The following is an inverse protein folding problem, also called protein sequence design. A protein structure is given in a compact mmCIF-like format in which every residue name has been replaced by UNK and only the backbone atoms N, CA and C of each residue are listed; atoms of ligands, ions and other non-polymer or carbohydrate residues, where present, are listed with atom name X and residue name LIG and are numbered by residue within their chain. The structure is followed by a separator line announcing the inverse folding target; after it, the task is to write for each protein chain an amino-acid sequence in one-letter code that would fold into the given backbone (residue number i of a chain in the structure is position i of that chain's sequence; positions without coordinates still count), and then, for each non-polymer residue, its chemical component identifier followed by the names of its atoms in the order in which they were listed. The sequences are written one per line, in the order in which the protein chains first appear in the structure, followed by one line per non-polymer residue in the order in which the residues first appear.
data_IF_213265640217
#
_entry.id   IF_213265640217
#
_cell.length_a   1.000
_cell.length_b   1.000
_cell.length_c   1.000
_cell.angle_alpha   90.00
_cell.angle_beta   90.00
_cell.angle_gamma   90.00
#
_symmetry.space_group_name_H-M   'P 1'
#
loop_
_entity.id
_entity.type
_entity.pdbx_description
1 polymer ?
#
# COMPACT_ATOMS: atom_id res chain seq x y z
N UNK A 1 -1.91 15.62 -41.73
CA UNK A 1 -3.35 15.27 -40.54
C UNK A 1 -3.07 14.18 -39.72
N UNK A 2 -3.17 14.46 -38.36
CA UNK A 2 -3.62 13.40 -37.45
C UNK A 2 -1.79 12.39 -37.08
N UNK A 3 -1.26 13.13 -36.36
CA UNK A 3 -0.35 12.78 -35.37
C UNK A 3 -0.01 13.91 -34.00
N UNK A 4 -1.45 14.77 -34.02
CA UNK A 4 -1.23 15.35 -32.98
C UNK A 4 -2.28 15.65 -31.34
N UNK A 5 -2.99 13.83 -31.58
CA UNK A 5 -3.69 13.74 -30.30
C UNK A 5 -3.82 12.73 -29.33
N UNK A 6 -2.40 12.17 -29.62
CA UNK A 6 -2.01 10.52 -28.40
C UNK A 6 -1.42 11.12 -27.14
N UNK A 7 -0.87 12.68 -27.15
CA UNK A 7 -0.42 12.69 -25.49
C UNK A 7 -0.84 13.55 -24.93
N UNK A 8 -2.52 14.16 -25.04
CA UNK A 8 -2.98 14.85 -23.83
C UNK A 8 -3.19 13.87 -22.51
N UNK A 9 -2.27 13.59 -21.75
CA UNK A 9 -2.54 13.20 -20.37
C UNK A 9 -3.76 14.03 -19.96
N UNK A 10 -4.65 12.65 -19.44
CA UNK A 10 -5.63 13.02 -18.82
C UNK A 10 -5.50 13.55 -17.51
N UNK A 11 -5.07 15.04 -17.02
CA UNK A 11 -5.03 15.74 -15.67
C UNK A 11 -6.53 15.43 -14.66
N UNK A 12 -7.66 15.02 -15.62
CA UNK A 12 -8.78 14.63 -14.68
C UNK A 12 -9.16 13.85 -13.94
N UNK A 13 -7.76 12.77 -13.83
CA UNK A 13 -7.89 11.33 -12.45
C UNK A 13 -6.73 11.30 -12.39
N UNK A 14 -5.86 12.69 -12.13
CA UNK A 14 -5.16 12.79 -11.11
C UNK A 14 -6.00 13.00 -9.63
N UNK A 15 -4.84 11.60 -8.78
CA UNK A 15 -5.54 11.26 -7.72
C UNK A 15 -4.79 12.01 -6.28
N UNK A 16 -3.74 12.55 -6.68
CA UNK A 16 -2.88 13.12 -5.17
C UNK A 16 -1.40 13.86 -6.34
N UNK A 17 -1.11 14.89 -5.75
CA UNK A 17 -0.19 15.88 -6.14
C UNK A 17 1.37 15.85 -4.89
N UNK A 18 2.64 15.36 -5.75
CA UNK A 18 3.83 15.35 -5.05
C UNK A 18 4.44 16.65 -4.98
N UNK A 19 4.34 17.13 -3.80
CA UNK A 19 5.04 18.00 -3.67
C UNK A 19 6.48 18.14 -2.57
N UNK A 20 7.18 19.07 -2.19
CA UNK A 20 8.48 19.37 -1.86
C UNK A 20 8.43 19.14 -0.33
N UNK A 21 6.69 19.13 0.43
CA UNK A 21 6.34 18.73 1.98
C UNK A 21 6.06 17.87 2.07
N UNK A 22 5.24 17.11 1.08
CA UNK A 22 4.31 16.26 1.22
C UNK A 22 4.73 15.31 0.22
N UNK A 23 5.95 14.71 0.09
CA UNK A 23 5.82 14.22 -1.56
C UNK A 23 5.31 12.48 -0.93
N UNK A 24 4.68 11.98 -2.37
CA UNK A 24 4.05 10.86 -2.66
C UNK A 24 5.31 9.92 -2.52
N UNK A 25 5.87 9.33 -2.01
CA UNK A 25 6.55 7.81 -1.31
C UNK A 25 6.35 6.76 -2.06
N UNK A 26 5.01 5.88 -2.25
CA UNK A 26 4.55 4.92 -2.78
C UNK A 26 2.87 5.57 -3.53
N UNK A 27 2.66 4.21 -4.85
CA UNK A 27 1.65 4.25 -4.95
C UNK A 27 0.87 2.62 -5.10
N UNK A 28 0.26 2.15 -4.47
CA UNK A 28 -0.42 1.08 -4.21
C UNK A 28 -1.84 0.58 -4.96
N UNK A 29 -1.79 0.09 -5.26
CA UNK A 29 -2.89 -0.50 -6.36
C UNK A 29 -3.52 -1.45 -6.09
N UNK A 30 -4.52 -1.74 -5.79
CA UNK A 30 -5.96 -2.93 -5.79
C UNK A 30 -7.21 -2.99 -6.66
N UNK A 31 -7.03 -3.48 -8.07
CA UNK A 31 -8.59 -3.50 -8.49
C UNK A 31 -9.12 -2.35 -8.34
N UNK A 32 -10.15 -1.52 -7.66
CA UNK A 32 -10.68 -0.47 -7.65
C UNK A 32 -10.17 0.65 -6.92
N UNK A 33 -9.17 0.31 -6.03
CA UNK A 33 -8.83 1.05 -5.23
C UNK A 33 -7.19 1.54 -5.41
N UNK A 34 -7.20 2.57 -4.96
CA UNK A 34 -5.41 2.69 -4.71
C UNK A 34 -4.96 3.34 -3.46
N UNK A 35 -3.62 3.31 -2.91
CA UNK A 35 -3.17 4.00 -1.66
C UNK A 35 -2.45 4.49 -2.37
N UNK A 36 -2.64 6.18 -1.78
CA UNK A 36 -1.02 7.34 -2.46
C UNK A 36 -0.85 7.30 -0.81
N UNK A 37 0.49 6.68 -0.68
CA UNK A 37 1.56 6.55 0.40
C UNK A 37 2.13 8.33 0.76
N UNK A 38 1.89 8.64 1.39
CA UNK A 38 2.59 10.02 1.64
C UNK A 38 3.53 10.32 2.39
N UNK A 39 4.39 11.02 2.32
CA UNK A 39 5.78 10.82 3.95
C UNK A 39 4.47 10.87 5.48
N UNK A 40 3.44 11.21 5.35
CA UNK A 40 2.89 11.68 6.37
C UNK A 40 1.64 11.34 6.69
N UNK A 41 0.91 11.08 5.83
CA UNK A 41 -0.17 10.16 5.59
C UNK A 41 -0.34 9.02 4.46
N UNK A 42 -1.90 8.28 4.44
CA UNK A 42 -2.13 7.27 3.27
C UNK A 42 -2.95 7.52 3.21
N UNK A 43 -3.62 7.96 1.98
CA UNK A 43 -4.78 8.18 1.05
C UNK A 43 -5.42 7.18 0.36
N UNK A 44 -6.55 6.64 0.54
CA UNK A 44 -7.48 5.67 -0.15
C UNK A 44 -8.21 6.71 -0.92
N UNK A 45 -8.40 5.51 -2.37
CA UNK A 45 -9.05 6.54 -3.30
C UNK A 45 -9.80 5.24 -4.06
N UNK A 46 -10.87 5.45 -4.48
CA UNK A 46 -11.82 4.73 -5.53
C UNK A 46 -11.29 4.87 -6.78
N UNK A 47 -10.18 4.36 -7.54
CA UNK A 47 -9.82 4.62 -9.02
C UNK A 47 -10.78 4.88 -10.10
N UNK A 48 -11.93 3.90 -9.67
CA UNK A 48 -12.78 3.62 -11.11
C UNK A 48 -13.83 5.17 -10.66
N UNK A 49 -14.05 5.57 -9.94
CA UNK A 49 -14.93 6.65 -10.41
C UNK A 49 -14.48 7.89 -9.83
N UNK A 50 -12.74 8.22 -9.25
CA UNK A 50 -12.45 9.64 -8.92
C UNK A 50 -12.52 9.63 -7.31
N UNK A 51 -13.13 9.10 -6.90
CA UNK A 51 -13.61 9.32 -5.39
C UNK A 51 -12.76 8.95 -4.45
N UNK A 52 -12.60 10.04 -3.46
CA UNK A 52 -11.82 9.82 -2.11
C UNK A 52 -12.27 9.24 -0.98
N UNK A 53 -11.74 8.16 -0.78
CA UNK A 53 -12.13 7.30 0.07
C UNK A 53 -11.96 7.99 2.09
N UNK A 54 -10.94 7.91 2.67
CA UNK A 54 -10.35 8.35 3.67
C UNK A 54 -8.88 8.08 3.64
N UNK A 55 -8.42 8.71 4.75
CA UNK A 55 -6.82 9.17 5.25
C UNK A 55 -6.48 8.18 6.01
N UNK A 56 -5.34 8.01 6.21
CA UNK A 56 -4.47 7.23 7.51
C UNK A 56 -3.40 8.10 7.80
N UNK A 57 -3.21 8.64 9.40
CA UNK A 57 -2.33 9.16 9.61
C UNK A 57 -0.65 8.06 9.98
N UNK A 58 -0.54 7.69 8.97
CA UNK A 58 0.56 6.41 8.50
C UNK A 58 1.97 7.09 8.05
N UNK A 59 3.04 6.60 8.18
CA UNK A 59 4.29 6.78 7.30
C UNK A 59 5.18 5.62 6.74
N UNK A 60 3.78 4.94 5.89
CA UNK A 60 4.52 3.78 5.30
C UNK A 60 5.84 4.01 4.39
N UNK A 61 6.94 3.27 5.27
CA UNK A 61 8.32 3.39 4.80
C UNK A 61 8.65 1.93 4.29
N UNK A 62 8.08 0.43 4.14
CA UNK A 62 7.92 -0.67 3.27
C UNK A 62 6.68 -1.30 3.30
N UNK A 63 6.37 -1.88 2.15
CA UNK A 63 4.74 -2.68 2.23
C UNK A 63 5.21 -3.91 1.67
N UNK A 64 4.37 -4.92 1.68
CA UNK A 64 4.20 -6.15 0.93
C UNK A 64 2.39 -6.62 0.29
N UNK A 65 2.37 -6.62 -0.86
CA UNK A 65 1.32 -7.39 -1.76
C UNK A 65 1.14 -8.45 -2.30
N UNK A 66 0.39 -9.30 -1.61
CA UNK A 66 -0.48 -10.35 -1.92
C UNK A 66 -0.99 -10.34 -3.54
N UNK A 67 -0.71 -10.70 -5.15
CA UNK A 67 -1.15 -10.38 -5.74
C UNK A 67 -2.63 -11.07 -6.33
N UNK A 68 -2.87 -12.22 -5.27
CA UNK A 68 -3.70 -12.74 -5.48
C UNK A 68 -5.05 -12.57 -3.89
N UNK A 69 -4.73 -11.19 -3.65
CA UNK A 69 -5.69 -11.17 -2.04
C UNK A 69 -5.98 -9.79 -2.23
N UNK A 70 -6.76 -9.46 -1.79
CA UNK A 70 -7.02 -7.77 -1.02
C UNK A 70 -6.47 -7.37 -0.22
N UNK A 71 -5.73 -8.09 0.71
CA UNK A 71 -4.74 -7.87 1.42
C UNK A 71 -3.48 -6.93 1.48
N UNK A 72 -3.32 -6.33 1.92
CA UNK A 72 -1.75 -5.93 1.89
C UNK A 72 -1.33 -5.79 3.41
N UNK A 73 0.09 -5.92 3.57
CA UNK A 73 1.32 -5.50 4.77
C UNK A 73 2.06 -4.58 4.40
N UNK A 74 1.37 -3.47 5.96
CA UNK A 74 1.95 -1.90 5.46
C UNK A 74 2.98 -1.83 6.87
N UNK A 75 4.10 -1.15 6.69
CA UNK A 75 4.92 -1.39 7.79
C UNK A 75 5.13 0.03 8.12
N UNK A 76 5.07 0.61 9.12
CA UNK A 76 5.35 2.63 9.85
C UNK A 76 6.59 1.85 10.93
N UNK A 77 6.34 3.12 11.22
CA UNK A 77 7.85 3.03 12.09
C UNK A 77 7.77 2.50 13.49
N UNK A 78 6.42 2.09 13.76
CA UNK A 78 5.85 1.95 14.89
C UNK A 78 5.47 0.16 14.99
N UNK A 79 4.50 0.35 13.86
CA UNK A 79 3.67 -0.89 13.44
C UNK A 79 3.41 -1.75 12.40
N UNK A 80 3.53 -2.74 12.35
CA UNK A 80 3.07 -3.58 10.98
C UNK A 80 1.21 -3.22 11.52
N UNK A 81 0.69 -3.04 10.10
CA UNK A 81 -0.12 -3.23 9.52
C UNK A 81 -0.96 -4.31 8.68
N UNK A 82 -1.88 -4.98 8.78
CA UNK A 82 -2.68 -5.95 7.73
C UNK A 82 -3.78 -5.21 7.61
N UNK A 83 -3.88 -4.64 6.21
CA UNK A 83 -5.29 -3.80 5.75
C UNK A 83 -5.96 -4.56 4.51
N UNK A 84 -7.17 -4.23 4.64
CA UNK A 84 -7.93 -4.74 3.26
C UNK A 84 -8.58 -3.79 2.52
N UNK A 85 -8.04 -4.49 1.58
CA UNK A 85 -8.76 -3.47 0.10
C UNK A 85 -10.22 -3.41 0.00
N UNK A 86 -10.75 -5.04 0.07
CA UNK A 86 -12.09 -4.97 -0.02
C UNK A 86 -12.75 -4.19 0.78
N UNK A 87 -13.00 -4.24 2.33
CA UNK A 87 -13.39 -3.76 3.20
C UNK A 87 -13.11 -2.23 3.57
N UNK A 88 -12.06 -1.97 3.31
CA UNK A 88 -10.99 -0.75 3.69
C UNK A 88 -10.84 -0.74 5.27
N UNK A 89 -10.59 -2.01 5.59
CA UNK A 89 -10.19 -2.23 7.43
C UNK A 89 -8.75 -2.52 7.65
N UNK A 90 -7.88 -1.74 8.51
CA UNK A 90 -7.09 -2.63 9.32
C UNK A 90 -7.23 -4.26 10.25
N UNK A 91 -7.25 -5.27 9.95
CA UNK A 91 -7.75 -6.39 10.60
C UNK A 91 -6.41 -6.67 11.52
N UNK A 92 -5.26 -6.59 11.25
CA UNK A 92 -4.52 -6.42 12.27
C UNK A 92 -3.23 -5.68 12.36
N UNK A 93 -2.82 -5.32 13.91
CA UNK A 93 -1.67 -3.99 13.89
C UNK A 93 -1.17 -4.90 15.06
N UNK A 94 0.48 -4.92 14.77
CA UNK A 94 1.17 -5.55 15.86
C UNK A 94 2.42 -4.26 15.84
N UNK A 95 2.83 -4.25 17.07
CA UNK A 95 3.75 -3.47 17.49
C UNK A 95 5.37 -4.38 17.43
N UNK A 96 6.05 -3.67 17.94
CA UNK A 96 7.64 -4.01 18.67
C UNK A 96 8.83 -4.83 17.76
N UNK A 97 8.21 -5.36 16.60
CA UNK A 97 9.03 -6.37 16.41
C UNK A 97 9.25 -6.25 14.61
N UNK A 98 8.37 -5.14 14.34
CA UNK A 98 8.07 -4.69 13.33
C UNK A 98 8.84 -3.46 13.02
N UNK A 99 10.01 -3.20 14.20
CA UNK A 99 10.62 -1.44 13.68
C UNK A 99 11.49 -1.95 12.90
N UNK A 100 11.61 -0.63 11.87
CA UNK A 100 12.55 -0.87 10.75
C UNK A 100 12.69 -2.26 10.12
N UNK A 101 11.42 -2.11 9.30
CA UNK A 101 11.44 -2.95 8.41
C UNK A 101 12.05 -2.76 7.12
N UNK A 102 12.86 -2.49 6.59
CA UNK A 102 13.25 -1.68 5.68
C UNK A 102 12.71 -2.41 3.91
N UNK A 103 12.38 -3.78 4.08
CA UNK A 103 11.99 -4.27 3.16
C UNK A 103 10.79 -5.23 2.68
N UNK A 104 9.84 -5.64 2.15
CA UNK A 104 8.62 -6.50 2.83
C UNK A 104 8.63 -7.58 0.98
N UNK A 105 7.75 -8.92 1.03
CA UNK A 105 7.47 -9.10 0.40
C UNK A 105 6.05 -10.62 0.75
N UNK A 106 5.39 -10.35 -0.19
CA UNK A 106 4.84 -12.08 0.27
C UNK A 106 5.52 -13.00 -1.12
N UNK A 107 5.64 -13.84 -0.26
CA UNK A 107 5.95 -14.98 -1.75
C UNK A 107 4.57 -16.54 -1.26
N UNK A 108 4.37 -17.35 -2.38
CA UNK A 108 4.25 -18.57 -2.56
C UNK A 108 4.31 -19.37 -1.17
N UNK A 109 3.40 -20.14 -0.72
CA UNK A 109 4.15 -20.72 0.33
C UNK A 109 3.06 -22.13 0.36
N UNK A 110 3.36 -23.54 0.62
CA UNK A 110 2.56 -24.44 0.89
C UNK A 110 1.52 -24.82 1.91
N UNK A 111 1.87 -23.61 2.98
CA UNK A 111 1.19 -23.90 3.96
C UNK A 111 1.34 -22.69 4.25
N UNK A 112 -0.43 -22.34 5.23
CA UNK A 112 -0.87 -21.37 5.34
C UNK A 112 0.42 -20.70 6.49
N UNK A 113 0.60 -18.54 6.65
CA UNK A 113 1.27 -18.49 7.18
C UNK A 113 0.87 -18.17 8.42
N UNK A 114 1.32 -18.58 9.97
CA UNK A 114 1.12 -18.67 11.23
C UNK A 114 0.57 -16.61 11.99
N UNK A 115 1.47 -15.71 10.75
CA UNK A 115 1.54 -14.77 11.14
C UNK A 115 0.52 -13.39 10.79
N UNK A 116 0.34 -14.30 9.67
CA UNK A 116 -1.18 -13.22 8.28
C UNK A 116 -1.93 -14.34 7.72
N UNK A 117 -3.22 -14.26 7.88
CA UNK A 117 -4.35 -15.01 7.88
C UNK A 117 -4.88 -15.08 6.18
N UNK A 118 -3.57 -15.49 5.07
CA UNK A 118 -2.92 -15.58 3.62
C UNK A 118 -3.17 -17.01 3.81
N UNK A 119 -4.31 -18.22 3.55
CA UNK A 119 -4.06 -19.71 2.98
C UNK A 119 -2.69 -20.35 2.18
N UNK A 120 -2.11 -19.18 1.10
CA UNK A 120 -1.13 -19.51 0.01
C UNK A 120 0.23 -19.05 0.15
N UNK A 121 0.15 -18.14 0.85
CA UNK A 121 1.20 -16.77 1.15
C UNK A 121 1.95 -16.60 2.38
N UNK A 122 3.13 -16.31 2.21
CA UNK A 122 3.98 -16.18 3.89
C UNK A 122 4.69 -14.54 3.07
N UNK A 123 4.52 -14.19 4.45
CA UNK A 123 5.51 -12.57 4.71
C UNK A 123 6.82 -12.89 5.12
N UNK A 124 7.98 -12.58 3.92
CA UNK A 124 8.76 -12.30 4.06
C UNK A 124 9.23 -10.74 4.91
N UNK A 125 10.24 -10.26 5.73
CA UNK A 125 10.61 -8.81 5.77
C UNK A 125 12.12 -8.79 6.05
N UNK A 126 12.90 -7.65 5.85
CA UNK A 126 14.43 -7.67 5.74
C UNK A 126 14.35 -6.31 7.03
N UNK A 127 14.77 -6.44 8.04
CA UNK A 127 15.30 -5.59 9.44
C UNK A 127 17.17 -5.69 9.63
N UNK A 128 17.62 -4.69 9.01
CA UNK A 128 18.83 -4.58 8.64
C UNK A 128 19.49 -4.65 10.34
N UNK A 129 20.97 -4.87 10.56
CA UNK A 129 21.17 -5.45 11.63
C UNK A 129 21.88 -4.00 12.05
N UNK A 130 22.13 -3.69 13.55
CA UNK A 130 22.48 -2.48 13.76
C UNK A 130 24.47 -2.51 13.53
#
# INVERSE_FOLDING_TARGET
NDLNEEFRYEYSRCFAHSDRKNPVEHVIYNCDKILVCHKTLVNLWNCLNGQFIKSFSWHVHAFAKDPRSSFIALFDKSFFHFYSFSDGKCHSRKGSLFRRVTAAAYIPNDKPSSFVPLQHSRLIFYIPQE
#
